data_IF_670330074350
#
_entry.id   IF_670330074350
#
_cell.length_a   1.000
_cell.length_b   1.000
_cell.length_c   1.000
_cell.angle_alpha   90.00
_cell.angle_beta   90.00
_cell.angle_gamma   90.00
#
_symmetry.space_group_name_H-M   'P 1'
#
loop_
_entity.id
_entity.type
_entity.pdbx_description
1 polymer ?
#
# COMPACT_ATOMS: atom_id res chain seq x y z
N UNK A 1 -35.06 -0.77 -32.65
CA UNK A 1 -34.45 -0.46 -31.22
C UNK A 1 -34.10 -1.72 -31.01
N UNK A 2 -34.18 -3.35 -30.70
CA UNK A 2 -33.27 -4.16 -30.40
C UNK A 2 -31.89 -3.93 -30.44
N UNK A 3 -31.75 -3.78 -31.56
CA UNK A 3 -29.99 -3.49 -32.12
C UNK A 3 -29.23 -2.30 -31.28
N UNK A 4 -30.07 -0.98 -31.56
CA UNK A 4 -29.27 0.13 -30.41
C UNK A 4 -28.91 -0.48 -29.09
N UNK A 5 -30.17 -1.37 -27.92
CA UNK A 5 -29.80 -2.34 -27.11
C UNK A 5 -28.75 -2.75 -27.22
N UNK A 6 -28.74 -4.08 -27.86
CA UNK A 6 -27.31 -4.66 -27.80
C UNK A 6 -25.95 -3.97 -28.12
N UNK A 7 -26.85 -2.49 -28.75
CA UNK A 7 -24.84 -2.26 -29.04
C UNK A 7 -24.56 -1.33 -27.79
N UNK A 8 -25.49 -1.00 -26.93
CA UNK A 8 -25.56 -0.56 -25.98
C UNK A 8 -24.65 -1.26 -24.84
N UNK A 9 -25.41 -2.47 -25.03
CA UNK A 9 -25.24 -3.87 -23.67
C UNK A 9 -23.86 -4.10 -23.98
N UNK A 10 -23.56 -4.41 -25.37
CA UNK A 10 -22.09 -4.70 -25.66
C UNK A 10 -20.67 -3.71 -25.33
N UNK A 11 -21.30 -2.28 -25.35
CA UNK A 11 -20.41 -1.44 -24.87
C UNK A 11 -20.28 -1.19 -23.33
N UNK A 12 -21.00 -1.11 -22.50
CA UNK A 12 -20.92 -1.50 -21.20
C UNK A 12 -20.24 -2.28 -20.90
N UNK A 13 -20.42 -3.72 -21.41
CA UNK A 13 -19.50 -5.07 -21.24
C UNK A 13 -18.04 -4.52 -21.56
N UNK A 14 -18.05 -4.09 -22.63
CA UNK A 14 -16.33 -3.63 -23.27
C UNK A 14 -15.62 -2.65 -22.45
N UNK A 15 -16.59 -1.87 -21.65
CA UNK A 15 -15.58 -1.12 -20.66
C UNK A 15 -15.61 -1.50 -19.56
N UNK A 16 -16.15 -2.38 -18.87
CA UNK A 16 -16.39 -3.23 -18.04
C UNK A 16 -15.33 -4.33 -17.58
N UNK A 17 -15.28 -4.84 -19.03
CA UNK A 17 -13.50 -6.00 -19.40
C UNK A 17 -12.57 -4.79 -19.42
N UNK A 18 -12.57 -3.82 -19.77
CA UNK A 18 -11.08 -2.75 -20.27
C UNK A 18 -10.68 -2.12 -19.09
N UNK A 19 -11.85 -1.72 -18.14
CA UNK A 19 -11.63 -1.15 -17.00
C UNK A 19 -10.74 -1.27 -16.08
N UNK A 20 -10.11 -2.21 -15.71
CA UNK A 20 -9.50 -3.13 -14.51
C UNK A 20 -7.79 -3.11 -14.92
N UNK A 21 -7.82 -3.25 -16.46
CA UNK A 21 -6.70 -3.80 -17.25
C UNK A 21 -6.01 -1.91 -17.11
N UNK A 22 -6.86 -1.02 -17.68
CA UNK A 22 -6.32 -0.02 -17.35
C UNK A 22 -6.22 1.12 -16.47
N UNK A 23 -7.08 0.55 -15.51
CA UNK A 23 -7.06 1.06 -13.90
C UNK A 23 -5.12 0.41 -13.69
N UNK A 24 -4.90 -0.75 -13.77
CA UNK A 24 -3.68 -1.47 -13.56
C UNK A 24 -2.49 -0.73 -14.02
N UNK A 25 -2.95 0.41 -14.83
CA UNK A 25 -1.63 0.22 -15.95
C UNK A 25 -1.37 1.68 -15.31
N UNK A 26 -2.57 2.72 -15.57
CA UNK A 26 -2.57 4.13 -14.57
C UNK A 26 -1.92 4.04 -13.49
N UNK A 27 -2.31 3.04 -12.27
CA UNK A 27 -2.08 2.64 -10.88
C UNK A 27 -0.51 2.49 -11.10
N UNK A 28 0.15 1.49 -11.35
CA UNK A 28 1.35 1.16 -11.95
C UNK A 28 2.35 2.33 -12.05
N UNK A 29 1.84 3.54 -13.01
CA UNK A 29 3.03 4.40 -13.46
C UNK A 29 2.41 5.81 -12.41
N UNK A 30 1.50 5.87 -11.56
CA UNK A 30 1.21 6.43 -10.49
C UNK A 30 2.37 6.39 -8.86
N UNK A 31 2.17 4.85 -8.95
CA UNK A 31 3.49 4.05 -8.07
C UNK A 31 4.83 4.34 -8.25
N UNK A 32 5.33 4.69 -10.07
CA UNK A 32 6.23 4.63 -10.14
C UNK A 32 6.74 6.43 -9.64
N UNK A 33 5.77 7.32 -10.16
CA UNK A 33 5.35 8.49 -9.96
C UNK A 33 5.74 9.07 -8.47
N UNK A 34 5.00 8.15 -7.42
CA UNK A 34 4.95 8.56 -6.17
C UNK A 34 6.46 8.16 -5.57
N UNK A 35 7.15 6.74 -5.94
CA UNK A 35 8.09 6.37 -5.82
C UNK A 35 9.20 7.70 -5.96
N UNK A 36 9.62 7.98 -7.32
CA UNK A 36 10.11 8.79 -7.57
C UNK A 36 10.22 9.65 -6.73
N UNK A 37 9.15 10.37 -6.86
CA UNK A 37 8.84 11.69 -6.14
C UNK A 37 9.46 11.94 -4.84
N UNK A 38 8.79 10.78 -3.52
CA UNK A 38 9.52 10.48 -2.40
C UNK A 38 11.14 10.60 -2.54
N UNK A 39 11.82 9.75 -2.92
CA UNK A 39 13.04 9.49 -3.06
C UNK A 39 13.70 10.92 -3.51
N UNK A 40 13.01 11.71 -4.42
CA UNK A 40 13.92 13.14 -4.60
C UNK A 40 13.20 14.15 -3.44
N UNK A 41 12.08 13.94 -2.82
CA UNK A 41 12.19 14.83 -1.32
C UNK A 41 12.88 14.69 -0.44
N UNK A 42 12.65 13.63 0.13
CA UNK A 42 13.45 12.83 1.31
C UNK A 42 14.90 11.91 1.08
N UNK A 43 16.08 12.66 1.33
CA UNK A 43 17.40 12.23 1.00
C UNK A 43 17.93 11.21 2.08
N UNK A 44 17.08 11.04 2.71
CA UNK A 44 17.41 9.96 3.98
C UNK A 44 16.49 8.72 3.99
N UNK A 45 15.61 9.15 2.95
CA UNK A 45 14.39 7.98 2.64
C UNK A 45 15.19 6.98 1.14
N UNK A 46 14.93 5.96 0.98
CA UNK A 46 14.95 5.14 -0.23
C UNK A 46 13.69 4.48 -0.05
N UNK A 47 12.94 4.65 -1.29
CA UNK A 47 11.97 3.79 -1.92
C UNK A 47 12.41 2.80 -3.15
N UNK A 48 12.52 1.67 -2.75
CA UNK A 48 12.71 1.20 -4.23
C UNK A 48 11.55 0.08 -4.72
N UNK A 49 11.10 -0.34 -5.58
CA UNK A 49 9.94 -1.45 -6.04
C UNK A 49 10.90 -2.25 -7.02
N UNK A 50 10.61 -3.63 -6.85
CA UNK A 50 11.22 -4.67 -7.55
C UNK A 50 9.82 -5.57 -7.68
N UNK A 51 10.26 -6.67 -8.82
CA UNK A 51 9.22 -7.44 -9.06
C UNK A 51 7.69 -7.07 -9.29
N UNK A 52 7.70 -5.75 -9.79
CA UNK A 52 5.90 -5.53 -10.46
C UNK A 52 5.22 -6.60 -10.98
N UNK A 53 4.29 -7.21 -10.71
CA UNK A 53 3.59 -8.41 -11.48
C UNK A 53 2.32 -8.13 -10.95
N UNK A 54 1.96 -7.38 -12.79
CA UNK A 54 0.78 -7.11 -13.09
C UNK A 54 -0.21 -7.92 -13.78
N UNK A 55 -1.55 -8.46 -13.20
CA UNK A 55 -2.79 -8.82 -13.67
C UNK A 55 -3.55 -8.70 -13.86
N UNK A 56 -4.50 -8.79 -14.63
CA UNK A 56 -5.44 -8.25 -14.94
C UNK A 56 -6.79 -7.70 -14.10
N UNK A 57 -6.78 -8.41 -12.80
CA UNK A 57 -7.98 -8.02 -11.52
C UNK A 57 -6.79 -7.57 -10.46
N UNK A 58 -5.48 -7.45 -10.44
CA UNK A 58 -4.73 -6.88 -9.25
C UNK A 58 -3.40 -6.97 -9.76
N UNK A 59 -2.90 -6.43 -8.74
CA UNK A 59 -1.17 -6.46 -8.92
C UNK A 59 -0.07 -7.11 -8.06
N UNK A 60 0.60 -7.82 -7.26
CA UNK A 60 1.41 -7.81 -6.45
C UNK A 60 2.81 -7.28 -6.93
N UNK A 61 3.65 -6.62 -5.82
CA UNK A 61 5.10 -6.11 -5.94
C UNK A 61 5.52 -6.01 -4.55
N UNK A 62 7.06 -6.60 -4.45
CA UNK A 62 7.89 -6.27 -3.33
C UNK A 62 8.44 -4.93 -3.84
N UNK A 63 9.13 -4.44 -2.70
CA UNK A 63 10.50 -3.40 -2.76
C UNK A 63 11.36 -3.30 -1.44
N UNK A 64 12.08 -2.57 -1.49
CA UNK A 64 12.46 -1.79 -0.22
C UNK A 64 12.64 -0.64 -0.14
N UNK A 65 12.55 -0.67 1.80
CA UNK A 65 12.63 0.99 2.09
C UNK A 65 14.00 1.06 2.98
N UNK A 66 14.86 1.71 2.54
CA UNK A 66 16.11 2.33 2.95
C UNK A 66 16.07 3.46 4.02
N UNK A 67 16.36 3.42 5.55
CA UNK A 67 15.97 4.41 6.00
C UNK A 67 17.46 4.78 6.52
N UNK A 68 18.57 6.25 5.88
CA UNK A 68 19.52 6.54 6.83
C UNK A 68 19.36 7.29 8.12
N UNK A 69 19.97 6.89 8.75
CA UNK A 69 20.50 7.83 10.38
C UNK A 69 20.46 8.44 10.05
N UNK A 70 20.56 10.03 10.27
CA UNK A 70 21.39 11.57 10.33
C UNK A 70 22.62 12.04 10.76
N UNK A 71 22.55 11.22 11.90
CA UNK A 71 23.80 11.22 13.49
C UNK A 71 24.40 10.57 12.78
N UNK A 72 24.77 8.81 12.57
CA UNK A 72 25.52 8.01 12.41
C UNK A 72 25.99 7.70 10.62
N UNK A 73 24.86 8.54 9.82
CA UNK A 73 24.70 7.71 8.38
C UNK A 73 24.96 6.05 8.36
N UNK A 74 24.24 5.56 9.18
CA UNK A 74 24.00 4.03 8.98
C UNK A 74 23.03 4.05 8.04
N UNK A 75 22.93 2.80 7.40
CA UNK A 75 21.42 2.79 6.46
C UNK A 75 20.86 1.14 7.04
N UNK A 76 19.76 1.42 7.05
CA UNK A 76 18.73 0.33 7.51
C UNK A 76 17.78 0.00 6.25
N UNK A 77 17.79 -1.09 5.88
CA UNK A 77 17.09 -1.41 5.00
C UNK A 77 15.49 -2.86 5.38
N UNK A 78 14.64 -2.15 5.29
CA UNK A 78 13.35 -3.34 5.21
C UNK A 78 12.69 -3.44 3.93
N UNK A 79 12.42 -5.11 3.47
CA UNK A 79 11.76 -5.56 2.53
C UNK A 79 10.17 -5.39 2.79
N UNK A 80 9.49 -5.13 2.05
CA UNK A 80 7.95 -4.67 1.76
C UNK A 80 7.60 -5.53 0.54
N UNK A 81 6.32 -5.84 1.16
CA UNK A 81 5.62 -6.67 -0.04
C UNK A 81 4.01 -5.53 -0.06
N UNK A 82 3.53 -5.62 -1.38
CA UNK A 82 2.76 -5.19 -1.42
C UNK A 82 1.44 -5.62 -2.42
N UNK A 83 -0.41 -5.68 -2.52
CA UNK A 83 -1.11 -6.50 -3.46
C UNK A 83 -1.91 -5.29 -3.44
N UNK A 84 -1.80 -5.11 -4.97
CA UNK A 84 -3.19 -4.20 -5.65
C UNK A 84 -4.03 -4.96 -5.74
N UNK A 85 -5.66 -4.41 -5.82
CA UNK A 85 -6.76 -4.69 -6.01
C UNK A 85 -7.20 -3.58 -7.19
N UNK A 86 -7.85 -3.99 -8.52
CA UNK A 86 -8.04 -3.15 -9.37
C UNK A 86 -9.42 -3.43 -9.71
N UNK A 87 -10.10 -1.96 -8.96
CA UNK A 87 -11.24 -1.50 -9.40
C UNK A 87 -11.47 -1.21 -11.19
N UNK A 88 -12.85 -0.89 -11.14
CA UNK A 88 -13.15 0.17 -12.66
C UNK A 88 -12.79 1.70 -12.47
N UNK A 89 -12.23 2.12 -11.51
CA UNK A 89 -12.61 3.37 -11.07
C UNK A 89 -11.04 3.69 -10.39
N UNK A 90 -10.35 2.79 -9.59
CA UNK A 90 -9.10 3.29 -9.43
C UNK A 90 -8.86 1.43 -8.54
N UNK A 91 -7.44 1.71 -7.84
CA UNK A 91 -7.00 0.61 -7.19
C UNK A 91 -6.94 0.78 -5.51
N UNK A 92 -6.81 -0.09 -5.05
CA UNK A 92 -6.38 -0.19 -3.31
C UNK A 92 -4.72 -0.90 -3.74
N UNK A 93 -4.21 -0.83 -2.66
CA UNK A 93 -2.97 -0.74 -2.63
C UNK A 93 -3.12 -1.37 -1.19
N UNK A 94 -2.56 -2.40 -0.37
CA UNK A 94 -2.52 -3.19 0.67
C UNK A 94 -1.29 -3.69 0.92
N UNK A 95 -0.13 -2.81 1.80
CA UNK A 95 1.15 -2.79 2.30
C UNK A 95 0.91 -4.26 3.17
N UNK A 96 1.88 -4.85 3.54
CA UNK A 96 2.54 -6.09 4.31
C UNK A 96 3.52 -5.71 4.90
N UNK A 97 3.91 -6.10 6.49
CA UNK A 97 5.08 -5.37 7.24
C UNK A 97 5.81 -6.06 6.23
N UNK A 98 7.07 -5.42 6.67
CA UNK A 98 8.43 -6.39 6.58
C UNK A 98 8.61 -7.95 7.34
N UNK A 99 8.69 -9.16 6.74
CA UNK A 99 8.89 -10.14 7.65
C UNK A 99 9.70 -10.15 8.64
N UNK A 100 11.14 -9.61 8.70
CA UNK A 100 11.67 -9.24 9.80
C UNK A 100 11.01 -8.61 11.24
N UNK A 101 10.18 -7.73 10.57
CA UNK A 101 8.84 -6.99 12.01
C UNK A 101 7.75 -7.74 12.12
N UNK A 102 7.65 -8.83 11.43
CA UNK A 102 6.16 -9.46 11.77
C UNK A 102 6.14 -10.50 12.67
N UNK A 103 7.05 -11.03 13.73
CA UNK A 103 7.81 -11.27 15.26
C UNK A 103 6.96 -10.10 15.94
N UNK A 104 8.07 -9.29 15.98
CA UNK A 104 8.19 -8.30 16.80
C UNK A 104 6.44 -7.30 16.64
N UNK A 105 5.77 -7.26 15.78
CA UNK A 105 4.26 -6.77 15.47
C UNK A 105 3.15 -7.50 16.01
N UNK A 106 3.96 -8.83 15.75
CA UNK A 106 3.14 -9.87 16.13
C UNK A 106 2.93 -10.10 17.94
N UNK A 107 4.40 -9.51 18.57
CA UNK A 107 4.50 -9.51 20.16
C UNK A 107 3.82 -8.30 20.63
N UNK A 108 3.56 -6.92 19.61
CA UNK A 108 2.70 -6.02 20.24
C UNK A 108 1.82 -5.73 19.77
N UNK A 109 0.86 -6.61 18.47
CA UNK A 109 -0.32 -6.46 18.62
C UNK A 109 -1.02 -7.35 18.29
N UNK A 110 -1.17 -8.62 19.11
CA UNK A 110 -1.68 -10.16 19.12
C UNK A 110 -3.00 -10.35 18.66
N UNK A 111 -3.64 -9.27 18.65
CA UNK A 111 -5.03 -9.44 18.11
C UNK A 111 -5.42 -8.75 16.90
N UNK A 112 -4.59 -7.76 15.94
CA UNK A 112 -5.11 -7.21 15.25
C UNK A 112 -3.62 -6.10 14.41
N UNK A 113 -3.10 -6.31 13.79
CA UNK A 113 -1.91 -5.70 12.92
C UNK A 113 -2.22 -4.26 12.55
N UNK A 114 -1.15 -3.68 12.16
CA UNK A 114 -1.17 -2.22 11.62
C UNK A 114 -1.72 -2.51 10.08
N UNK A 115 -2.30 -1.54 9.27
CA UNK A 115 -2.57 -1.80 8.03
C UNK A 115 -2.63 -0.28 7.63
N UNK A 116 -1.45 -0.22 6.46
CA UNK A 116 -1.38 0.71 5.53
C UNK A 116 -1.78 0.80 4.14
N UNK A 117 -2.64 1.22 4.01
CA UNK A 117 -3.26 1.45 2.75
C UNK A 117 -3.41 2.59 1.91
N UNK A 118 -3.30 2.29 0.11
CA UNK A 118 -3.28 3.38 -0.25
C UNK A 118 -4.09 3.33 -1.62
N UNK A 119 -5.50 4.36 -1.42
CA UNK A 119 -6.38 4.13 -2.48
C UNK A 119 -6.10 5.18 -3.60
N UNK A 120 -5.76 4.50 -4.79
CA UNK A 120 -5.66 5.44 -6.55
C UNK A 120 -6.98 5.21 -7.11
N UNK A 121 -6.65 6.71 -7.87
CA UNK A 121 -8.03 6.88 -8.62
C UNK A 121 -7.22 7.45 -10.07
N UNK A 122 -8.70 6.70 -11.15
CA UNK A 122 -7.61 7.13 -12.27
C UNK A 122 -7.76 8.80 -12.56
N UNK A 123 -8.41 9.75 -11.85
CA UNK A 123 -8.21 10.75 -12.00
C UNK A 123 -7.39 11.63 -11.41
N UNK A 124 -6.47 10.90 -10.80
CA UNK A 124 -5.32 11.54 -9.84
C UNK A 124 -5.24 11.31 -8.70
N UNK A 125 -6.24 11.59 -7.80
CA UNK A 125 -6.28 11.29 -6.91
C UNK A 125 -6.22 9.91 -5.93
N UNK A 126 -5.31 10.07 -4.86
CA UNK A 126 -4.32 9.45 -3.81
C UNK A 126 -4.84 9.52 -2.31
N UNK A 127 -5.28 8.71 -1.81
CA UNK A 127 -5.69 8.39 -0.49
C UNK A 127 -4.91 7.27 0.45
N UNK A 128 -3.85 7.74 1.75
CA UNK A 128 -3.29 6.92 2.31
C UNK A 128 -3.81 6.62 3.53
N UNK A 129 -4.10 5.57 4.17
CA UNK A 129 -4.72 5.16 5.14
C UNK A 129 -4.09 4.75 6.06
N UNK A 130 -3.57 4.69 7.71
CA UNK A 130 -2.73 3.92 8.67
C UNK A 130 -3.81 3.72 9.47
N UNK A 131 -3.66 2.16 9.75
CA UNK A 131 -4.88 1.90 10.64
C UNK A 131 -3.93 1.75 12.01
N UNK A 132 -3.16 1.80 12.84
CA UNK A 132 -2.80 1.12 13.95
C UNK A 132 -3.74 1.13 15.36
N UNK A 133 -4.20 -0.34 15.40
CA UNK A 133 -4.79 -0.77 16.71
C UNK A 133 -4.05 -0.37 17.80
N UNK A 134 -5.52 -0.50 18.51
CA UNK A 134 -5.01 -0.01 20.53
C UNK A 134 -3.78 -1.27 20.84
N UNK A 135 -3.13 -0.72 21.61
CA UNK A 135 -2.01 -1.72 22.29
C UNK A 135 -1.63 -1.62 24.02
N UNK A 136 -1.89 -2.39 24.68
CA UNK A 136 -1.41 -2.25 26.16
C UNK A 136 0.13 -3.18 25.43
N UNK A 137 1.06 -2.43 26.21
CA UNK A 137 2.61 -3.51 26.51
C UNK A 137 2.90 -3.03 27.87
N UNK A 138 3.04 -4.19 28.57
CA UNK A 138 3.32 -4.32 29.99
C UNK A 138 4.97 -4.90 29.91
N UNK A 139 5.48 -3.69 30.19
CA UNK A 139 7.24 -4.55 30.54
C UNK A 139 7.32 -4.82 31.25
N UNK A 140 7.49 -6.54 31.36
CA UNK A 140 7.57 -7.20 32.75
C UNK A 140 8.78 -7.48 33.35
N UNK A 141 10.00 -6.72 32.97
CA UNK A 141 11.52 -6.45 34.10
C UNK A 141 10.76 -4.95 34.76
N UNK A 142 10.29 -4.36 34.04
CA UNK A 142 10.39 -2.78 34.72
C UNK A 142 8.46 -2.49 35.54
N UNK A 143 7.54 -3.68 35.13
CA UNK A 143 6.20 -3.50 35.65
C UNK A 143 5.96 -2.18 35.27
N UNK A 144 6.30 -1.41 34.39
CA UNK A 144 5.36 -0.20 33.43
C UNK A 144 4.08 -0.79 32.52
N UNK A 145 3.56 -0.01 32.23
CA UNK A 145 2.58 0.06 31.33
C UNK A 145 2.71 0.82 29.99
N UNK A 146 2.84 0.63 29.13
CA UNK A 146 2.44 1.52 28.02
C UNK A 146 1.13 1.36 26.79
N UNK A 147 0.31 2.66 27.06
CA UNK A 147 -1.07 2.08 26.61
C UNK A 147 -1.05 2.83 25.54
N UNK A 148 -1.46 2.72 24.47
CA UNK A 148 -1.79 3.60 22.81
C UNK A 148 -3.18 2.84 22.62
N UNK A 149 -3.68 4.10 22.66
CA UNK A 149 -5.35 4.23 21.68
C UNK A 149 -5.08 3.91 20.34
N UNK A 150 -6.33 2.86 19.96
CA UNK A 150 -6.49 3.20 18.71
C UNK A 150 -5.96 4.82 18.02
N UNK A 151 -5.15 4.25 16.74
CA UNK A 151 -4.72 5.69 15.64
C UNK A 151 -4.90 5.67 14.29
N UNK A 152 -5.96 6.18 13.63
CA UNK A 152 -6.63 6.47 12.54
C UNK A 152 -5.82 8.02 11.88
N UNK A 153 -5.05 7.97 10.56
CA UNK A 153 -4.75 9.10 10.02
C UNK A 153 -5.38 8.60 8.69
N UNK A 154 -5.89 9.75 7.78
CA UNK A 154 -6.05 9.45 6.47
C UNK A 154 -5.47 10.97 5.56
#
# INVERSE_FOLDING_TARGET
MKKQWMVAGAAVLAVGVAAPWAVGYVTEQQWQRVTADVNQAQPLFKLQTRDYDRGYMGAEFAGTITIQDPDTGDEHSFDYQARVSHGVTGSLIDFTPPPELGAEVEKIFPDEKPRLTLETRLWGTAIAELSVPAVSVIDEETGESFDMSESFSR
#
